data_IF_117653696488
#
_entry.id   IF_117653696488
#
_cell.length_a   1.000
_cell.length_b   1.000
_cell.length_c   1.000
_cell.angle_alpha   90.00
_cell.angle_beta   90.00
_cell.angle_gamma   90.00
#
_symmetry.space_group_name_H-M   'P 1'
#
loop_
_entity.id
_entity.type
_entity.pdbx_description
1 polymer ?
#
# COMPACT_ATOMS: atom_id res chain seq x y z
N UNK A 1 -16.45 15.75 3.88
CA UNK A 1 -17.46 16.18 2.56
C UNK A 1 -17.08 14.83 1.88
N UNK A 2 -17.95 13.76 1.40
CA UNK A 2 -17.17 12.60 0.67
C UNK A 2 -17.13 13.14 -0.53
N UNK A 3 -15.64 13.14 -0.97
CA UNK A 3 -15.13 13.30 -2.74
C UNK A 3 -15.00 12.30 -3.05
N UNK A 4 -15.17 12.10 -4.28
CA UNK A 4 -15.48 11.26 -5.16
C UNK A 4 -14.26 10.13 -5.34
N UNK A 5 -14.37 9.48 -5.07
CA UNK A 5 -12.77 7.95 -4.82
C UNK A 5 -13.59 7.52 -6.46
N UNK A 6 -12.27 8.00 -7.53
CA UNK A 6 -12.49 6.85 -9.01
C UNK A 6 -12.91 5.61 -8.54
N UNK A 7 -14.22 6.07 -9.37
CA UNK A 7 -15.16 4.75 -9.18
C UNK A 7 -14.33 3.85 -10.41
N UNK A 8 -13.60 2.56 -9.38
CA UNK A 8 -13.21 1.46 -10.30
C UNK A 8 -14.66 0.54 -10.40
N UNK A 9 -14.48 0.33 -11.96
CA UNK A 9 -15.54 0.02 -12.19
C UNK A 9 -15.02 -1.63 -12.77
N UNK A 10 -15.79 -2.54 -12.41
CA UNK A 10 -15.81 -4.03 -13.40
C UNK A 10 -17.31 -4.05 -14.38
N UNK A 11 -17.14 -4.40 -15.87
CA UNK A 11 -17.73 -4.43 -16.52
C UNK A 11 -18.44 -6.10 -16.61
N UNK A 12 -19.29 -6.17 -16.77
CA UNK A 12 -19.76 -7.64 -17.38
C UNK A 12 -20.16 -7.35 -18.34
N UNK A 13 -19.11 -7.99 -19.45
CA UNK A 13 -19.20 -8.16 -21.20
C UNK A 13 -20.26 -9.48 -21.94
N UNK A 14 -20.69 -10.34 -20.97
CA UNK A 14 -21.26 -11.32 -21.04
C UNK A 14 -22.02 -12.15 -19.47
N UNK A 15 -22.98 -12.52 -19.59
CA UNK A 15 -24.00 -12.88 -20.64
C UNK A 15 -25.30 -11.97 -20.46
N UNK A 16 -25.82 -11.17 -21.59
CA UNK A 16 -26.73 -10.51 -21.79
C UNK A 16 -28.10 -10.34 -20.70
N UNK A 17 -28.59 -11.45 -20.25
CA UNK A 17 -29.41 -12.26 -19.33
C UNK A 17 -29.04 -11.36 -17.87
N UNK A 18 -27.95 -11.81 -17.54
CA UNK A 18 -27.38 -11.07 -16.24
C UNK A 18 -27.16 -9.47 -16.38
N UNK A 19 -26.65 -9.14 -17.16
CA UNK A 19 -26.47 -7.57 -17.73
C UNK A 19 -27.72 -6.63 -17.33
N UNK A 20 -29.04 -7.57 -18.04
CA UNK A 20 -30.26 -6.83 -17.34
C UNK A 20 -30.69 -7.15 -16.24
N UNK A 21 -30.15 -7.65 -14.99
CA UNK A 21 -30.62 -7.62 -13.91
C UNK A 21 -29.97 -7.57 -12.91
N UNK A 22 -28.36 -6.97 -13.30
CA UNK A 22 -27.37 -6.62 -12.20
C UNK A 22 -27.07 -5.09 -12.59
N UNK A 23 -27.03 -4.85 -14.07
CA UNK A 23 -26.70 -3.98 -14.93
C UNK A 23 -25.29 -4.14 -15.27
N UNK A 24 -24.89 -3.25 -16.09
CA UNK A 24 -23.64 -3.52 -17.06
C UNK A 24 -22.29 -3.28 -16.08
N UNK A 25 -22.34 -2.04 -15.39
CA UNK A 25 -21.50 -1.96 -14.24
C UNK A 25 -21.40 -2.49 -13.11
N UNK A 26 -20.56 -2.83 -11.94
CA UNK A 26 -20.49 -3.31 -10.54
C UNK A 26 -19.16 -2.31 -10.28
N UNK A 27 -20.04 -1.44 -9.26
CA UNK A 27 -18.88 -1.40 -8.00
C UNK A 27 -17.83 -1.80 -7.46
N UNK A 28 -16.99 -1.72 -6.94
CA UNK A 28 -16.16 -2.59 -6.28
C UNK A 28 -14.74 -1.76 -5.56
N UNK A 29 -14.59 -2.41 -4.48
CA UNK A 29 -13.15 -1.45 -3.80
C UNK A 29 -11.96 -2.71 -3.95
N UNK A 30 -10.68 -2.52 -3.58
CA UNK A 30 -9.23 -3.02 -4.12
C UNK A 30 -8.91 -3.36 -2.63
N UNK A 31 -8.05 -4.30 -2.80
CA UNK A 31 -7.61 -4.71 -1.74
C UNK A 31 -6.37 -4.15 -1.27
N UNK A 32 -5.71 -3.97 -0.01
CA UNK A 32 -4.42 -3.20 0.31
C UNK A 32 -3.48 -4.11 0.45
N UNK A 33 -3.49 -5.32 -0.47
CA UNK A 33 -2.01 -6.09 -0.28
C UNK A 33 -2.57 -6.91 -1.94
N UNK A 34 -1.25 -7.64 -2.48
CA UNK A 34 -1.74 -8.44 -3.66
C UNK A 34 -0.63 -7.24 -4.68
N UNK A 35 -1.03 -7.48 -5.48
CA UNK A 35 -1.06 -6.74 -6.89
C UNK A 35 -1.91 -6.43 -7.72
N UNK A 36 -1.87 -4.23 -8.11
CA UNK A 36 -2.81 -4.26 -8.53
C UNK A 36 -1.95 -3.49 -9.38
N UNK A 37 -2.84 -4.40 -11.29
CA UNK A 37 -1.93 -3.64 -12.38
C UNK A 37 -2.53 -1.84 -12.68
N UNK A 38 -2.08 -1.21 -12.16
CA UNK A 38 -2.86 0.53 -12.43
C UNK A 38 -2.03 0.88 -14.36
N UNK A 39 -3.02 1.48 -14.68
CA UNK A 39 -3.23 1.34 -15.84
C UNK A 39 -3.78 1.02 -16.89
N UNK A 40 -3.95 -0.86 -16.59
CA UNK A 40 -4.57 -2.10 -17.12
C UNK A 40 -5.82 -2.59 -16.91
N UNK A 41 -5.74 -3.22 -18.09
CA UNK A 41 -7.43 -3.98 -17.94
C UNK A 41 -6.60 -5.19 -17.64
N UNK A 42 -8.17 -6.22 -16.98
CA UNK A 42 -7.80 -7.90 -16.45
C UNK A 42 -9.32 -8.18 -17.52
N UNK A 43 -9.30 -8.97 -18.54
CA UNK A 43 -10.21 -9.66 -18.80
C UNK A 43 -10.28 -10.64 -18.58
N UNK A 44 -11.43 -12.08 -18.25
CA UNK A 44 -11.73 -13.16 -17.65
C UNK A 44 -12.87 -13.41 -17.61
N UNK A 45 -13.02 -14.78 -17.37
CA UNK A 45 -14.24 -15.45 -16.94
C UNK A 45 -14.49 -15.56 -15.31
N UNK A 46 -15.57 -15.48 -14.80
CA UNK A 46 -15.61 -15.87 -13.50
C UNK A 46 -16.07 -17.09 -13.36
N UNK A 47 -15.39 -17.95 -12.35
CA UNK A 47 -16.03 -18.93 -12.21
C UNK A 47 -15.89 -19.02 -10.34
N UNK A 48 -16.76 -20.23 -9.93
CA UNK A 48 -16.97 -20.50 -8.53
C UNK A 48 -15.92 -21.85 -8.03
N UNK A 49 -15.06 -21.71 -6.91
CA UNK A 49 -14.30 -22.62 -6.75
C UNK A 49 -15.04 -23.38 -6.11
N UNK A 50 -14.32 -24.81 -5.65
CA UNK A 50 -14.76 -25.93 -4.83
C UNK A 50 -13.62 -26.23 -4.18
N UNK A 51 -14.09 -26.64 -3.03
CA UNK A 51 -13.00 -27.39 -2.28
C UNK A 51 -12.03 -28.60 -2.87
N UNK A 52 -11.08 -28.41 -2.81
CA UNK A 52 -9.76 -29.49 -3.07
C UNK A 52 -9.84 -30.92 -2.60
N UNK A 53 -10.34 -31.44 -1.49
CA UNK A 53 -11.05 -32.53 -0.87
C UNK A 53 -12.51 -32.89 -1.13
N UNK A 54 -13.62 -31.57 -1.25
CA UNK A 54 -14.50 -32.09 -1.46
C UNK A 54 -14.92 -31.23 -2.64
N UNK A 55 -15.15 -31.91 -3.92
CA UNK A 55 -15.60 -31.35 -5.37
C UNK A 55 -17.20 -30.83 -5.40
N UNK A 56 -17.72 -31.11 -4.16
CA UNK A 56 -19.44 -30.73 -4.19
C UNK A 56 -19.21 -29.79 -3.14
N UNK A 57 -18.56 -29.21 -2.74
CA UNK A 57 -19.04 -28.02 -1.58
C UNK A 57 -18.07 -26.89 -2.63
N UNK A 58 -18.73 -25.60 -2.54
CA UNK A 58 -18.29 -24.81 -3.00
C UNK A 58 -17.31 -24.09 -1.79
N UNK A 59 -16.17 -23.29 -2.13
CA UNK A 59 -15.05 -22.92 -1.16
C UNK A 59 -15.63 -21.67 -0.63
N UNK A 60 -15.37 -21.44 0.40
CA UNK A 60 -15.44 -19.50 0.72
C UNK A 60 -14.20 -19.41 0.96
N UNK A 61 -12.67 -20.26 0.12
CA UNK A 61 -11.48 -19.90 0.28
C UNK A 61 -10.79 -19.74 1.47
N UNK A 62 -11.09 -20.34 2.30
CA UNK A 62 -10.64 -20.85 3.76
C UNK A 62 -9.95 -21.69 3.94
N UNK A 63 -9.94 -22.42 2.77
CA UNK A 63 -9.24 -23.94 3.12
C UNK A 63 -8.52 -23.85 1.27
N UNK A 64 -7.64 -24.99 1.12
CA UNK A 64 -7.42 -25.13 -0.35
C UNK A 64 -7.98 -25.36 -1.57
N UNK A 65 -8.11 -25.01 -1.95
CA UNK A 65 -9.14 -24.75 -3.42
C UNK A 65 -8.63 -25.89 -4.66
N UNK A 66 -9.51 -26.09 -5.22
CA UNK A 66 -9.03 -27.27 -6.50
C UNK A 66 -8.67 -26.27 -7.30
N UNK A 67 -7.70 -26.80 -8.00
CA UNK A 67 -6.38 -25.64 -9.01
C UNK A 67 -7.03 -25.72 -10.37
N UNK A 68 -6.98 -24.96 -11.16
CA UNK A 68 -7.62 -25.02 -12.68
C UNK A 68 -6.27 -25.50 -13.51
N UNK A 69 -7.01 -26.55 -14.27
CA UNK A 69 -6.38 -27.38 -15.06
C UNK A 69 -5.72 -26.01 -16.24
N UNK A 70 -4.73 -26.17 -15.97
CA UNK A 70 -3.74 -25.65 -17.17
C UNK A 70 -3.85 -25.03 -18.90
N UNK A 71 -4.75 -25.50 -19.01
CA UNK A 71 -5.58 -25.62 -20.43
C UNK A 71 -6.02 -23.75 -20.71
N UNK A 72 -6.28 -23.29 -19.90
CA UNK A 72 -7.40 -21.61 -20.00
C UNK A 72 -6.45 -20.34 -20.36
N UNK A 73 -4.80 -20.30 -19.82
CA UNK A 73 -4.50 -18.99 -18.93
C UNK A 73 -3.36 -18.55 -20.52
N UNK A 74 -4.49 -18.05 -21.35
CA UNK A 74 -3.69 -17.21 -22.32
C UNK A 74 -3.66 -16.12 -21.83
N UNK A 75 -2.27 -15.21 -21.22
CA UNK A 75 -1.36 -14.12 -20.95
C UNK A 75 -1.95 -13.53 -19.93
N UNK A 76 -1.52 -12.12 -19.56
CA UNK A 76 -2.19 -11.15 -18.38
C UNK A 76 -3.41 -10.82 -18.94
N UNK A 77 -3.88 -10.13 -19.71
CA UNK A 77 -5.22 -10.04 -20.08
C UNK A 77 -6.69 -11.02 -20.13
N UNK A 78 -6.21 -12.21 -20.21
CA UNK A 78 -7.10 -13.56 -19.72
C UNK A 78 -7.16 -14.03 -18.88
N UNK A 79 -7.66 -13.69 -17.34
CA UNK A 79 -7.29 -14.64 -16.50
C UNK A 79 -8.35 -15.14 -16.01
N UNK A 80 -8.25 -16.43 -15.34
CA UNK A 80 -8.93 -17.32 -14.78
C UNK A 80 -9.46 -16.13 -13.22
N UNK A 81 -11.16 -16.12 -13.02
CA UNK A 81 -11.07 -15.28 -12.03
C UNK A 81 -12.44 -16.12 -10.94
N UNK A 82 -12.08 -16.52 -9.68
CA UNK A 82 -12.81 -16.56 -8.18
C UNK A 82 -13.95 -15.86 -7.98
N UNK A 83 -15.11 -16.24 -7.88
CA UNK A 83 -15.97 -15.09 -7.36
C UNK A 83 -15.92 -16.36 -5.50
N UNK A 84 -15.98 -15.53 -4.73
CA UNK A 84 -15.68 -15.81 -3.46
C UNK A 84 -16.37 -15.39 -2.07
N UNK A 85 -17.49 -15.88 -1.05
CA UNK A 85 -18.10 -15.32 -0.37
C UNK A 85 -17.22 -14.84 1.45
N UNK A 86 -17.71 -13.53 1.70
CA UNK A 86 -16.91 -13.23 3.17
C UNK A 86 -17.05 -13.87 4.08
N UNK A 87 -16.11 -14.52 5.07
CA UNK A 87 -16.52 -15.21 6.16
C UNK A 87 -15.61 -16.19 6.38
N UNK A 88 -15.40 -16.78 7.70
CA UNK A 88 -14.53 -17.62 8.32
C UNK A 88 -13.14 -17.70 8.27
N UNK A 89 -12.53 -16.97 7.49
CA UNK A 89 -10.79 -16.08 7.73
C UNK A 89 -10.47 -15.31 6.76
N UNK A 90 -9.41 -14.84 7.16
CA UNK A 90 -9.08 -13.24 6.71
C UNK A 90 -9.52 -13.30 4.99
N UNK A 91 -9.06 -12.00 4.55
CA UNK A 91 -9.13 -11.69 3.33
C UNK A 91 -7.89 -12.16 2.65
N UNK A 92 -7.12 -12.19 3.38
CA UNK A 92 -5.34 -12.72 2.83
C UNK A 92 -5.55 -13.64 2.83
N UNK A 93 -6.17 -14.77 3.50
CA UNK A 93 -6.06 -15.79 3.72
C UNK A 93 -6.81 -16.41 2.21
N UNK A 94 -7.95 -15.98 1.92
CA UNK A 94 -8.69 -16.30 0.73
C UNK A 94 -8.15 -15.81 -0.28
N UNK A 95 -7.36 -15.01 -0.33
CA UNK A 95 -5.93 -14.27 -1.58
C UNK A 95 -5.31 -15.51 -1.66
N UNK A 96 -4.69 -16.00 -0.38
CA UNK A 96 -3.46 -16.77 -0.82
C UNK A 96 -3.92 -18.19 -1.22
N UNK A 97 -4.82 -18.97 -0.89
CA UNK A 97 -5.87 -20.21 -1.51
C UNK A 97 -6.42 -19.69 -2.72
N UNK A 98 -6.75 -18.54 -3.62
CA UNK A 98 -7.27 -18.81 -4.74
C UNK A 98 -5.65 -18.08 -5.53
N UNK A 99 -4.69 -17.55 -5.21
CA UNK A 99 -3.39 -17.54 -6.03
C UNK A 99 -2.89 -18.67 -5.92
N UNK A 100 -2.57 -19.38 -5.10
CA UNK A 100 -2.71 -21.06 -4.92
C UNK A 100 -3.17 -21.95 -5.83
N UNK A 101 -4.83 -21.89 -6.19
CA UNK A 101 -5.04 -22.52 -7.07
C UNK A 101 -4.99 -22.16 -8.76
N UNK A 102 -4.27 -21.24 -8.57
CA UNK A 102 -3.63 -20.70 -10.29
C UNK A 102 -4.71 -19.29 -10.64
N UNK A 103 -5.82 -18.82 -9.82
CA UNK A 103 -6.45 -17.36 -10.01
C UNK A 103 -5.17 -16.28 -10.42
N UNK A 104 -5.82 -15.60 -11.54
CA UNK A 104 -4.95 -13.82 -11.41
C UNK A 104 -6.16 -12.84 -11.21
N UNK A 105 -7.11 -13.12 -10.77
CA UNK A 105 -7.65 -12.49 -9.93
C UNK A 105 -8.85 -12.85 -9.14
N UNK A 106 -9.09 -12.46 -7.70
CA UNK A 106 -10.31 -12.86 -7.00
C UNK A 106 -11.06 -11.71 -6.34
N UNK A 107 -12.43 -12.34 -6.64
CA UNK A 107 -13.65 -11.26 -6.38
C UNK A 107 -14.27 -11.74 -4.81
N UNK A 108 -14.06 -11.07 -3.99
CA UNK A 108 -15.13 -11.78 -2.67
C UNK A 108 -16.17 -10.65 -2.65
N UNK A 109 -17.20 -11.07 -2.39
CA UNK A 109 -18.25 -10.65 -2.07
C UNK A 109 -18.66 -10.48 -0.29
N UNK A 110 -19.86 -9.56 -0.31
CA UNK A 110 -19.93 -9.60 1.19
C UNK A 110 -21.11 -10.23 1.32
N UNK A 111 -21.48 -10.85 2.88
CA UNK A 111 -22.16 -11.26 3.28
C UNK A 111 -23.37 -10.88 4.34
N UNK A 112 -23.27 -9.45 4.28
CA UNK A 112 -24.42 -8.38 4.65
C UNK A 112 -25.06 -7.76 3.85
N UNK A 113 -26.14 -7.15 3.95
CA UNK A 113 -27.26 -6.55 2.81
C UNK A 113 -26.55 -5.29 2.94
N UNK A 114 -26.41 -4.14 4.19
CA UNK A 114 -26.18 -2.87 4.35
C UNK A 114 -25.26 -2.43 4.38
N UNK A 115 -24.03 -3.00 4.09
CA UNK A 115 -22.62 -2.73 3.73
C UNK A 115 -22.22 -2.52 2.57
N UNK A 116 -21.79 -1.15 2.52
CA UNK A 116 -21.23 -0.50 1.25
C UNK A 116 -20.05 -1.05 0.71
N UNK A 117 -19.63 -1.75 -0.07
CA UNK A 117 -18.21 -2.60 -0.71
C UNK A 117 -17.16 -1.27 -0.20
N UNK A 118 -17.45 0.62 -0.37
CA UNK A 118 -16.76 1.59 -0.13
C UNK A 118 -16.27 1.85 1.14
N UNK A 119 -17.21 0.92 2.45
CA UNK A 119 -16.60 1.00 3.90
C UNK A 119 -15.88 0.24 4.13
N UNK A 120 -15.78 -1.16 3.41
CA UNK A 120 -15.04 -2.06 4.10
C UNK A 120 -13.43 -1.63 2.84
N UNK A 121 -12.23 -1.74 3.99
CA UNK A 121 -11.09 -1.65 3.88
C UNK A 121 -10.40 -3.20 3.94
N UNK A 122 -9.94 -3.53 2.94
CA UNK A 122 -9.47 -5.35 2.72
C UNK A 122 -8.29 -5.54 3.13
N UNK A 123 -7.92 -4.98 4.73
CA UNK A 123 -6.59 -5.07 5.29
C UNK A 123 -5.55 -6.13 4.99
N UNK A 124 -4.29 -5.94 4.82
CA UNK A 124 -3.63 -6.92 4.81
C UNK A 124 -3.45 -7.19 6.56
N UNK A 125 -3.42 -8.53 6.70
CA UNK A 125 -3.24 -9.19 8.37
C UNK A 125 -1.44 -9.30 8.81
N UNK A 126 -1.22 -8.92 8.18
CA UNK A 126 0.64 -8.46 8.27
C UNK A 126 0.90 -10.34 7.18
N UNK A 127 0.46 -10.96 7.16
CA UNK A 127 0.81 -12.14 6.03
C UNK A 127 0.51 -12.30 4.95
N UNK A 128 -0.23 -11.12 3.95
CA UNK A 128 -0.30 -10.92 2.94
C UNK A 128 0.77 -10.46 1.61
N UNK A 129 2.24 -9.61 2.55
CA UNK A 129 3.52 -10.05 1.77
C UNK A 129 4.08 -11.23 0.86
N UNK A 130 4.41 -10.69 -0.53
CA UNK A 130 4.68 -11.32 -1.37
C UNK A 130 3.21 -12.37 -2.34
N UNK A 131 2.17 -11.95 -1.85
CA UNK A 131 0.96 -12.00 -2.60
C UNK A 131 1.21 -11.26 -4.24
N UNK A 132 0.55 -11.99 -5.36
CA UNK A 132 1.06 -11.44 -6.44
C UNK A 132 -0.47 -11.45 -7.46
N UNK A 133 -1.52 -11.73 -6.98
CA UNK A 133 -3.08 -11.25 -7.85
C UNK A 133 -3.69 -10.44 -7.21
N UNK A 134 -4.82 -9.83 -8.23
CA UNK A 134 -5.46 -8.94 -7.71
C UNK A 134 -6.82 -9.27 -6.51
N UNK A 135 -7.00 -8.43 -6.33
CA UNK A 135 -8.55 -9.17 -5.22
C UNK A 135 -9.71 -7.67 -4.96
N UNK A 136 -10.88 -8.24 -5.14
CA UNK A 136 -11.59 -6.53 -5.25
C UNK A 136 -12.71 -7.61 -4.42
N UNK A 137 -13.21 -6.61 -3.82
CA UNK A 137 -14.56 -6.56 -3.31
C UNK A 137 -16.06 -5.93 -3.90
N UNK A 138 -17.02 -6.94 -3.30
CA UNK A 138 -18.24 -6.24 -4.13
C UNK A 138 -19.18 -6.57 -3.24
N UNK A 139 -20.39 -5.73 -3.19
CA UNK A 139 -21.31 -6.02 -2.39
C UNK A 139 -22.52 -7.18 -2.54
N UNK A 140 -23.00 -7.58 -1.45
CA UNK A 140 -23.65 -8.98 -1.22
C UNK A 140 -24.78 -9.53 -2.51
N UNK A 141 -25.73 -7.83 -2.92
CA UNK A 141 -26.29 -8.52 -4.28
C UNK A 141 -25.98 -8.71 -5.35
N UNK A 142 -24.73 -8.23 -5.91
CA UNK A 142 -23.92 -8.53 -7.15
C UNK A 142 -23.68 -9.97 -6.78
N UNK A 143 -22.72 -9.97 -5.63
CA UNK A 143 -22.34 -11.64 -5.51
C UNK A 143 -22.95 -12.56 -6.02
N UNK A 144 -24.75 -12.52 -5.12
CA UNK A 144 -25.10 -13.39 -4.95
C UNK A 144 -25.67 -13.87 -6.34
N UNK A 145 -25.88 -12.59 -6.88
CA UNK A 145 -26.80 -12.52 -8.49
C UNK A 145 -25.83 -13.44 -9.78
N UNK A 146 -24.35 -13.08 -9.30
CA UNK A 146 -23.55 -13.67 -9.88
C UNK A 146 -23.42 -15.06 -9.87
N UNK A 147 -23.12 -15.64 -8.63
CA UNK A 147 -23.11 -17.00 -7.91
C UNK A 147 -24.44 -17.44 -8.81
N UNK A 148 -25.41 -17.15 -8.55
CA UNK A 148 -26.58 -18.04 -8.44
C UNK A 148 -26.89 -17.78 -10.18
N UNK A 149 -26.47 -17.05 -10.84
CA UNK A 149 -26.28 -17.02 -12.48
C UNK A 149 -25.52 -18.53 -12.55
N UNK A 150 -24.27 -18.47 -12.01
CA UNK A 150 -23.15 -19.17 -12.44
C UNK A 150 -23.87 -20.70 -12.23
N UNK A 151 -24.84 -20.88 -11.35
CA UNK A 151 -24.85 -21.85 -10.72
C UNK A 151 -26.20 -22.72 -11.16
N UNK A 152 -26.86 -21.72 -11.87
CA UNK A 152 -28.22 -22.38 -12.64
C UNK A 152 -28.12 -22.51 -14.14
N UNK A 153 -27.10 -21.64 -14.40
CA UNK A 153 -26.40 -21.78 -16.19
C UNK A 153 -24.97 -22.03 -16.42
N UNK A 154 -24.65 -23.95 -15.90
CA UNK A 154 -23.39 -24.19 -15.96
C UNK A 154 -22.96 -24.00 -17.34
N UNK A 155 -23.40 -23.95 -18.34
CA UNK A 155 -22.95 -23.67 -19.87
C UNK A 155 -22.99 -22.18 -20.58
N UNK A 156 -23.54 -21.30 -19.62
CA UNK A 156 -23.11 -19.88 -19.72
C UNK A 156 -22.12 -19.55 -19.17
N UNK A 157 -21.01 -18.92 -19.66
CA UNK A 157 -19.96 -17.98 -19.20
C UNK A 157 -20.12 -16.63 -18.74
N UNK A 158 -19.60 -16.03 -17.35
CA UNK A 158 -19.91 -14.80 -16.96
C UNK A 158 -18.77 -14.17 -17.49
N UNK A 159 -18.67 -13.44 -18.26
CA UNK A 159 -16.78 -12.73 -19.08
C UNK A 159 -17.39 -11.30 -18.33
N UNK A 160 -15.85 -10.51 -17.67
CA UNK A 160 -15.92 -9.44 -17.50
C UNK A 160 -14.66 -8.76 -17.62
N UNK A 161 -14.78 -7.35 -18.10
CA UNK A 161 -13.68 -6.44 -17.51
C UNK A 161 -13.62 -5.81 -16.08
N UNK A 162 -12.12 -5.71 -15.98
CA UNK A 162 -12.11 -4.98 -14.87
C UNK A 162 -10.42 -4.02 -14.84
N UNK A 163 -10.98 -2.31 -14.87
CA UNK A 163 -10.44 -1.62 -15.51
C UNK A 163 -9.13 -0.76 -14.41
N UNK A 164 -8.01 -1.09 -13.98
CA UNK A 164 -7.36 -0.08 -12.80
C UNK A 164 -6.56 1.17 -13.33
N UNK A 165 -7.95 2.11 -12.69
CA UNK A 165 -7.88 3.31 -13.05
C UNK A 165 -5.87 3.69 -12.69
N UNK A 166 -5.80 4.79 -13.18
CA UNK A 166 -4.59 5.72 -12.55
C UNK A 166 -4.26 7.14 -13.47
N UNK A 167 -4.29 7.76 -12.67
CA UNK A 167 -4.12 9.74 -13.13
C UNK A 167 -2.56 9.23 -13.54
N UNK A 168 -2.19 9.68 -15.04
CA UNK A 168 -1.29 9.87 -15.53
C UNK A 168 -0.69 11.42 -15.85
N UNK A 169 0.56 11.77 -15.71
CA UNK A 169 1.13 12.81 -16.43
C UNK A 169 2.09 12.71 -17.17
N UNK A 170 2.38 13.82 -17.89
CA UNK A 170 3.59 13.61 -19.29
C UNK A 170 4.91 13.47 -18.46
N UNK A 171 5.67 14.64 -18.07
CA UNK A 171 7.24 14.92 -17.43
C UNK A 171 6.87 15.00 -15.93
N UNK A 172 6.17 15.23 -15.29
CA UNK A 172 5.90 15.55 -14.34
C UNK A 172 5.21 14.99 -13.34
N UNK A 173 5.32 13.40 -12.47
CA UNK A 173 4.65 13.02 -11.20
C UNK A 173 4.74 14.18 -10.24
N UNK A 174 4.25 13.53 -9.13
CA UNK A 174 3.52 14.14 -7.37
C UNK A 174 4.00 12.77 -7.11
N UNK A 175 5.02 12.24 -6.03
CA UNK A 175 4.41 11.59 -5.31
C UNK A 175 4.59 11.79 -3.75
N UNK A 176 3.90 11.47 -3.22
CA UNK A 176 3.91 11.72 -1.83
C UNK A 176 3.73 10.24 -0.79
N UNK A 177 4.87 9.96 0.08
CA UNK A 177 5.16 8.86 0.73
C UNK A 177 4.77 9.55 2.61
N UNK A 178 3.92 9.08 2.93
CA UNK A 178 3.55 8.84 3.97
C UNK A 178 4.42 7.58 4.81
N UNK A 179 5.30 8.08 5.92
CA UNK A 179 5.73 6.72 6.84
C UNK A 179 5.74 7.31 8.42
N UNK A 180 6.04 6.59 9.45
CA UNK A 180 6.83 6.89 10.54
C UNK A 180 8.50 6.78 10.95
N UNK A 181 8.78 7.42 11.62
CA UNK A 181 10.12 7.45 11.94
C UNK A 181 10.51 6.30 12.34
N UNK A 182 9.92 5.19 13.19
CA UNK A 182 10.61 3.82 13.07
C UNK A 182 9.75 2.81 12.59
N UNK A 183 9.05 2.86 11.75
CA UNK A 183 8.48 1.95 10.73
C UNK A 183 9.94 1.33 9.74
N UNK A 184 10.30 -0.02 10.11
CA UNK A 184 10.94 -0.65 9.02
C UNK A 184 10.88 -0.22 7.84
N UNK A 185 9.70 -1.16 7.10
CA UNK A 185 9.33 -0.78 5.72
C UNK A 185 9.14 0.41 4.77
N UNK A 186 9.02 1.37 5.51
CA UNK A 186 9.60 2.70 5.29
C UNK A 186 11.30 2.70 4.56
N UNK A 187 11.31 2.61 5.30
CA UNK A 187 13.34 2.86 5.05
C UNK A 187 13.44 2.14 4.21
N UNK A 188 13.19 0.61 3.78
CA UNK A 188 13.42 -0.27 3.00
C UNK A 188 13.05 0.11 1.68
N UNK A 189 11.77 0.91 1.76
CA UNK A 189 11.41 1.55 0.70
C UNK A 189 12.16 3.00 -0.61
N UNK A 190 12.05 3.28 0.95
CA UNK A 190 13.35 4.42 0.27
C UNK A 190 14.28 4.41 -0.01
N UNK A 191 14.99 3.58 0.38
CA UNK A 191 16.51 2.68 0.41
C UNK A 191 16.40 2.03 -1.09
N UNK A 192 15.23 1.47 -1.62
CA UNK A 192 15.31 0.70 -2.92
C UNK A 192 14.76 1.79 -3.71
N UNK A 193 14.21 3.10 -3.70
CA UNK A 193 13.35 3.50 -4.77
C UNK A 193 14.27 4.28 -4.47
N UNK A 194 15.39 4.86 -3.87
CA UNK A 194 16.38 6.00 -4.72
C UNK A 194 16.90 5.89 -5.99
N UNK A 195 17.03 4.38 -5.89
CA UNK A 195 18.33 4.20 -7.42
C UNK A 195 17.27 4.45 -8.67
N UNK A 196 15.94 4.38 -8.04
CA UNK A 196 15.13 4.76 -9.63
C UNK A 196 14.69 5.95 -9.52
N UNK A 197 14.61 6.40 -8.39
CA UNK A 197 14.02 8.47 -8.38
C UNK A 197 15.60 8.74 -9.63
N UNK A 198 16.64 8.82 -8.83
CA UNK A 198 18.26 8.94 -9.56
C UNK A 198 17.61 9.15 -11.19
N UNK A 199 17.50 7.88 -11.37
CA UNK A 199 17.58 6.97 -12.72
C UNK A 199 16.27 7.90 -13.17
N UNK A 200 15.30 7.96 -12.93
CA UNK A 200 14.08 8.99 -14.06
C UNK A 200 14.47 9.96 -14.35
N UNK A 201 15.49 11.08 -12.71
CA UNK A 201 15.49 11.99 -13.14
C UNK A 201 16.25 12.05 -14.44
N UNK A 202 17.46 11.31 -14.55
CA UNK A 202 18.45 11.03 -15.33
C UNK A 202 18.14 11.35 -16.81
N UNK A 203 16.84 10.74 -17.12
CA UNK A 203 16.13 11.00 -18.33
C UNK A 203 15.53 12.04 -18.59
N UNK A 204 15.05 12.80 -17.93
CA UNK A 204 14.83 14.38 -17.49
C UNK A 204 13.42 14.32 -17.69
N UNK A 205 13.14 13.06 -16.97
CA UNK A 205 11.47 13.08 -16.19
C UNK A 205 11.73 14.02 -14.78
N UNK A 206 10.44 14.17 -14.28
CA UNK A 206 10.63 15.26 -12.68
C UNK A 206 9.63 14.10 -12.20
N UNK A 207 9.97 13.91 -10.41
CA UNK A 207 9.63 13.57 -9.50
C UNK A 207 9.21 14.11 -8.53
N UNK A 208 8.31 14.78 -8.35
CA UNK A 208 8.16 16.05 -7.17
C UNK A 208 7.98 15.21 -5.81
N UNK A 209 9.04 14.45 -4.85
CA UNK A 209 8.97 13.84 -4.25
C UNK A 209 8.63 14.01 -2.92
N UNK A 210 8.00 14.16 -2.06
CA UNK A 210 7.31 14.77 -0.75
C UNK A 210 7.26 13.38 0.26
N UNK A 211 8.25 13.67 1.47
CA UNK A 211 7.72 13.02 2.19
C UNK A 211 7.24 13.37 3.50
N UNK A 212 5.92 12.74 4.43
CA UNK A 212 5.37 13.42 4.97
C UNK A 212 5.41 12.02 6.76
N UNK A 213 4.98 12.22 7.33
CA UNK A 213 4.89 11.45 8.91
C UNK A 213 3.70 11.56 9.38
N UNK A 214 3.17 10.24 9.26
CA UNK A 214 1.91 9.74 9.87
C UNK A 214 1.53 10.69 11.35
N UNK A 215 0.83 10.87 11.76
CA UNK A 215 0.30 11.27 12.90
C UNK A 215 -0.98 11.05 13.61
N UNK A 216 -1.63 10.53 14.49
CA UNK A 216 -2.68 10.10 15.22
C UNK A 216 -2.63 11.29 16.56
N UNK A 217 -3.88 11.28 16.79
CA UNK A 217 -4.15 12.11 18.23
C UNK A 217 -5.06 11.26 19.54
N UNK A 218 -4.69 11.44 21.04
CA UNK A 218 -5.64 10.98 21.64
C UNK A 218 -6.80 11.14 21.60
N UNK A 219 -8.12 10.11 21.75
CA UNK A 219 -9.19 10.60 22.04
C UNK A 219 -9.73 11.51 23.60
N UNK A 220 -8.60 10.75 24.40
CA UNK A 220 -9.65 11.57 25.67
C UNK A 220 -9.19 12.54 25.53
N UNK A 221 -7.82 13.00 25.65
CA UNK A 221 -7.19 14.51 25.66
C UNK A 221 -8.03 15.29 25.00
N UNK A 222 -8.62 14.97 23.47
CA UNK A 222 -9.47 15.96 22.48
C UNK A 222 -10.64 16.21 23.61
N UNK A 223 -10.98 15.20 24.08
CA UNK A 223 -12.55 15.38 24.88
C UNK A 223 -12.11 16.36 25.92
N UNK A 224 -10.85 16.62 26.79
CA UNK A 224 -10.83 17.20 28.02
C UNK A 224 -10.10 18.49 27.21
N UNK A 225 -10.51 18.84 25.82
CA UNK A 225 -9.66 20.22 25.25
C UNK A 225 -8.07 19.41 25.92
N UNK A 226 -7.17 19.11 25.69
CA UNK A 226 -5.74 18.81 25.86
C UNK A 226 -5.32 19.75 27.01
N UNK A 227 -6.03 19.20 28.30
CA UNK A 227 -5.57 19.97 29.53
C UNK A 227 -4.75 19.42 30.65
N UNK A 228 -4.72 17.72 30.23
CA UNK A 228 -3.20 17.13 30.86
C UNK A 228 -2.99 16.68 30.06
N UNK A 229 -1.37 16.57 30.34
CA UNK A 229 -0.24 16.03 29.64
C UNK A 229 -0.85 14.18 29.41
N UNK A 230 -0.51 13.59 28.68
CA UNK A 230 -0.99 12.66 27.90
C UNK A 230 1.31 11.32 27.82
N UNK A 231 0.91 10.77 28.65
CA UNK A 231 2.14 10.09 28.31
C UNK A 231 2.15 9.47 27.19
N UNK A 232 3.04 9.23 26.31
CA UNK A 232 3.33 8.85 24.88
C UNK A 232 3.02 9.58 23.92
N UNK A 233 2.67 11.01 24.40
CA UNK A 233 2.81 11.65 23.34
C UNK A 233 3.24 13.25 23.34
N UNK A 234 2.90 14.20 22.29
CA UNK A 234 3.35 15.39 22.60
C UNK A 234 2.10 16.30 22.32
N UNK A 235 2.73 17.43 22.73
CA UNK A 235 1.39 18.54 23.20
C UNK A 235 -0.02 18.33 23.79
N UNK A 236 0.51 17.77 24.97
CA UNK A 236 -1.02 17.55 25.65
C UNK A 236 -1.62 16.40 24.95
N UNK A 237 -1.44 15.38 24.43
CA UNK A 237 -2.06 14.71 23.52
C UNK A 237 -2.69 14.81 21.85
N UNK A 238 -1.86 15.77 21.71
CA UNK A 238 -2.35 16.51 20.56
C UNK A 238 -1.60 15.73 19.16
N UNK A 239 -0.84 15.10 19.58
CA UNK A 239 0.48 14.25 18.08
C UNK A 239 0.80 13.50 19.10
N UNK A 240 0.62 11.99 18.46
CA UNK A 240 1.12 10.77 18.40
C UNK A 240 1.51 9.91 17.35
N UNK A 241 2.28 9.12 17.77
CA UNK A 241 2.71 7.98 16.71
C UNK A 241 1.52 6.62 17.06
N UNK A 242 1.31 6.33 15.37
CA UNK A 242 0.59 5.54 15.06
C UNK A 242 0.85 4.00 15.21
N UNK A 243 2.13 3.92 15.49
CA UNK A 243 2.67 2.78 15.37
C UNK A 243 2.91 1.86 16.51
N UNK A 244 3.28 3.17 18.05
CA UNK A 244 3.31 2.23 19.20
C UNK A 244 2.10 2.03 20.21
N UNK A 245 2.06 0.81 21.20
CA UNK A 245 0.83 0.76 21.84
C UNK A 245 1.15 1.67 23.21
N UNK A 246 -0.03 1.63 23.90
CA UNK A 246 0.48 2.40 25.11
C UNK A 246 1.54 1.59 25.86
N UNK A 247 2.12 2.26 26.61
CA UNK A 247 3.28 2.02 27.06
C UNK A 247 4.34 1.89 26.33
N UNK A 248 5.05 2.28 25.46
CA UNK A 248 6.33 2.13 25.07
C UNK A 248 6.76 3.78 25.34
N UNK A 249 8.19 4.05 25.98
CA UNK A 249 8.91 4.60 26.62
C UNK A 249 9.70 5.36 25.07
N UNK A 250 9.47 4.96 24.23
CA UNK A 250 9.67 5.42 22.61
C UNK A 250 8.74 6.32 21.83
N UNK A 251 7.13 6.31 22.44
CA UNK A 251 6.49 7.09 21.43
C UNK A 251 5.89 8.12 21.03
N UNK A 252 6.41 9.08 22.38
CA UNK A 252 6.71 10.95 22.28
C UNK A 252 8.28 10.78 21.19
N UNK A 253 8.97 9.99 21.45
CA UNK A 253 10.02 10.43 20.70
C UNK A 253 10.40 9.88 19.08
N UNK A 254 9.33 8.90 19.10
CA UNK A 254 8.92 8.88 17.66
C UNK A 254 8.17 9.98 16.82
N UNK A 255 7.19 10.66 17.29
CA UNK A 255 6.64 12.04 16.89
C UNK A 255 7.90 13.03 16.89
N UNK A 256 9.13 13.56 17.86
CA UNK A 256 9.59 14.00 17.80
C UNK A 256 11.01 13.95 16.82
N UNK A 257 11.26 12.78 16.51
CA UNK A 257 12.18 12.21 15.15
C UNK A 257 11.10 12.54 14.34
N UNK A 258 9.94 12.52 13.46
CA UNK A 258 9.16 12.77 12.68
C UNK A 258 9.24 13.93 12.41
N UNK A 259 9.27 15.11 13.46
CA UNK A 259 9.31 16.53 13.37
C UNK A 259 10.46 17.19 12.81
N UNK A 260 11.70 16.12 13.04
CA UNK A 260 13.10 16.35 12.92
C UNK A 260 12.99 16.00 11.46
N UNK A 261 12.92 14.96 11.04
CA UNK A 261 12.86 14.46 9.64
C UNK A 261 12.06 15.90 8.89
N UNK A 262 10.96 15.36 9.19
CA UNK A 262 9.59 17.00 8.43
C UNK A 262 11.27 18.09 8.47
N UNK A 263 11.43 18.36 9.31
CA UNK A 263 12.39 19.96 8.85
C UNK A 263 13.62 19.68 7.92
N UNK A 264 14.45 18.86 8.20
CA UNK A 264 15.33 18.41 7.40
C UNK A 264 15.10 18.25 6.29
N UNK A 265 13.57 17.16 5.86
CA UNK A 265 13.32 17.29 4.42
C UNK A 265 12.88 18.86 3.92
N UNK A 266 12.56 19.47 4.56
CA UNK A 266 11.68 21.21 4.14
C UNK A 266 13.10 21.86 3.53
N UNK A 267 14.27 21.55 5.05
CA UNK A 267 15.94 22.55 4.66
C UNK A 267 16.63 21.93 3.74
N UNK A 268 16.85 20.64 3.52
CA UNK A 268 18.02 20.27 3.09
C UNK A 268 17.19 18.74 1.95
N UNK A 269 16.38 19.01 1.13
CA UNK A 269 15.60 17.93 0.44
C UNK A 269 16.47 17.01 -0.44
N UNK A 270 17.63 17.46 -0.66
CA UNK A 270 19.00 16.57 -1.73
C UNK A 270 19.58 15.68 -0.18
N UNK A 271 20.14 16.18 0.73
CA UNK A 271 20.64 15.45 1.76
C UNK A 271 20.13 14.76 2.22
N UNK A 272 18.30 15.09 2.88
CA UNK A 272 17.19 13.81 3.19
C UNK A 272 17.58 12.94 2.77
N UNK A 273 17.30 12.41 1.98
CA UNK A 273 17.70 10.75 1.19
C UNK A 273 19.05 10.11 1.54
N UNK A 274 19.54 10.59 1.80
CA UNK A 274 20.95 10.19 2.23
C UNK A 274 21.50 10.01 4.07
N UNK A 275 20.29 10.86 4.42
CA UNK A 275 20.27 11.19 5.83
C UNK A 275 19.32 9.63 6.36
N UNK A 276 18.14 9.57 5.90
CA UNK A 276 17.14 8.75 5.54
C UNK A 276 17.67 7.51 5.40
N UNK A 277 18.31 7.18 4.68
CA UNK A 277 18.93 5.37 4.25
C UNK A 277 20.00 5.23 5.55
N UNK A 278 20.64 6.97 6.08
CA UNK A 278 21.55 6.22 6.79
C UNK A 278 20.98 5.90 8.19
N UNK A 279 19.91 6.62 9.03
CA UNK A 279 19.01 6.87 9.58
C UNK A 279 18.39 5.07 9.85
N UNK A 280 17.82 4.81 8.77
CA UNK A 280 17.17 3.64 8.83
C UNK A 280 17.88 2.32 8.91
N UNK A 281 19.65 2.70 8.25
CA UNK A 281 20.35 1.25 8.50
C UNK A 281 20.69 1.50 10.08
N UNK A 282 21.01 2.37 10.96
CA UNK A 282 21.33 2.45 12.73
C UNK A 282 20.91 2.82 13.12
N UNK A 283 19.76 3.61 13.10
CA UNK A 283 18.99 4.50 14.33
C UNK A 283 17.53 3.28 14.62
N UNK A 284 17.17 2.74 13.87
CA UNK A 284 15.97 2.36 14.26
C UNK A 284 15.82 0.93 15.49
N UNK A 285 17.52 0.54 15.93
CA UNK A 285 17.19 -0.07 16.96
C UNK A 285 17.59 0.42 18.23
N UNK A 286 17.23 1.89 18.50
CA UNK A 286 17.82 2.81 19.63
C UNK A 286 16.19 2.08 20.47
N UNK A 287 16.59 2.21 21.48
CA UNK A 287 16.15 1.46 23.00
C UNK A 287 15.59 2.65 23.99
N UNK A 288 16.27 3.64 23.55
CA UNK A 288 15.79 4.90 24.25
C UNK A 288 15.25 6.86 23.59
N UNK A 289 14.53 7.41 23.87
CA UNK A 289 14.54 8.76 23.21
C UNK A 289 15.82 9.44 23.41
N UNK A 290 16.71 9.23 24.07
CA UNK A 290 17.97 9.93 23.86
C UNK A 290 19.07 9.22 23.02
N UNK A 291 18.96 8.27 22.84
CA UNK A 291 19.57 7.29 21.66
C UNK A 291 19.36 7.52 21.00
N UNK A 292 17.92 7.75 20.40
CA UNK A 292 17.70 8.35 18.76
C UNK A 292 17.41 9.32 18.65
N UNK A 293 17.74 10.67 19.29
CA UNK A 293 17.81 11.77 19.25
C UNK A 293 19.45 11.39 19.07
N UNK A 294 20.09 11.24 19.48
CA UNK A 294 21.97 11.27 19.20
C UNK A 294 22.02 10.62 17.97
N UNK A 295 21.38 9.54 17.48
CA UNK A 295 21.45 8.79 16.56
C UNK A 295 21.64 9.53 15.47
N UNK A 296 20.13 10.44 14.95
CA UNK A 296 19.43 11.31 14.66
C UNK A 296 20.59 12.44 13.69
N UNK A 297 21.32 12.63 14.87
CA UNK A 297 22.20 14.11 14.67
C UNK A 297 23.53 13.46 13.93
N UNK A 298 24.15 12.37 14.28
CA UNK A 298 25.06 11.18 13.99
C UNK A 298 24.72 10.56 12.35
N UNK A 299 23.45 10.58 12.39
CA UNK A 299 23.66 10.30 10.73
C UNK A 299 23.47 11.59 9.94
N UNK A 300 23.32 12.46 10.53
CA UNK A 300 23.15 13.76 9.36
C UNK A 300 24.94 14.13 9.58
N UNK A 301 25.49 13.69 10.38
CA UNK A 301 27.29 13.82 10.05
C UNK A 301 27.50 12.86 9.37
N UNK A 302 27.54 11.77 9.38
CA UNK A 302 27.56 10.37 9.08
C UNK A 302 27.74 10.82 7.14
N UNK A 303 26.31 11.36 6.58
CA UNK A 303 26.26 11.76 5.18
C UNK A 303 26.42 13.46 4.70
N UNK A 304 27.45 13.87 5.84
CA UNK A 304 28.10 15.61 5.17
C UNK A 304 27.57 16.58 6.17
N UNK A 305 26.63 16.64 6.89
CA UNK A 305 25.38 17.72 7.50
C UNK A 305 26.78 18.56 7.30
N UNK A 306 26.83 19.86 7.47
CA UNK A 306 27.78 20.64 7.99
C UNK A 306 27.23 20.91 9.58
N UNK A 307 28.15 21.63 10.48
CA UNK A 307 28.08 22.26 11.59
C UNK A 307 26.69 23.06 11.80
N UNK A 308 26.53 23.94 11.04
CA UNK A 308 25.61 25.34 10.83
C UNK A 308 24.33 24.71 10.14
N UNK A 309 24.40 23.62 9.28
CA UNK A 309 23.15 23.28 9.26
C UNK A 309 22.66 22.24 9.68
N UNK A 310 23.52 21.50 10.99
CA UNK A 310 22.62 20.75 12.16
C UNK A 310 22.39 21.75 13.12
N UNK A 311 22.67 22.71 13.22
CA UNK A 311 22.74 23.73 14.27
C UNK A 311 20.93 24.65 13.64
N UNK A 312 20.81 24.79 12.43
CA UNK A 312 19.71 25.00 11.72
C UNK A 312 18.83 24.63 11.93
N UNK A 313 19.10 22.70 11.81
CA UNK A 313 17.87 21.82 12.27
C UNK A 313 17.39 22.34 13.53
N UNK A 314 18.47 21.98 14.30
CA UNK A 314 18.36 22.20 16.02
C UNK A 314 17.44 23.61 15.99
N UNK A 315 17.66 24.57 16.04
CA UNK A 315 17.25 25.88 15.94
C UNK A 315 15.22 25.89 15.40
N UNK A 316 15.53 25.03 14.32
CA UNK A 316 13.89 25.07 13.48
C UNK A 316 13.29 24.53 14.36
N UNK A 317 13.69 23.17 14.78
CA UNK A 317 12.92 22.20 16.01
C UNK A 317 12.65 23.41 16.79
N UNK A 318 13.49 23.45 17.74
CA UNK A 318 12.92 24.61 18.83
C UNK A 318 12.09 25.31 18.58
N UNK A 319 12.14 25.95 17.60
CA UNK A 319 11.39 26.90 17.30
C UNK A 319 9.76 26.57 16.69
N UNK A 320 9.81 25.55 16.17
CA UNK A 320 8.37 25.43 15.56
C UNK A 320 7.73 24.83 16.99
N UNK A 321 7.75 24.33 17.77
CA UNK A 321 6.86 25.08 19.37
C UNK A 321 6.52 26.26 19.81
N UNK A 322 5.46 26.25 19.81
CA UNK A 322 4.39 27.72 20.73
C UNK A 322 5.02 27.92 22.39
N UNK A 323 6.01 28.66 22.24
CA UNK A 323 6.12 29.04 23.94
C UNK A 323 5.18 29.71 24.46
N UNK A 324 4.99 29.48 26.22
CA UNK A 324 3.96 29.52 26.85
C UNK A 324 4.97 30.82 27.65
N UNK A 325 5.06 31.93 27.27
CA UNK A 325 5.71 32.96 28.15
C UNK A 325 6.79 32.97 28.34
N UNK A 326 7.78 33.02 29.36
CA UNK A 326 8.91 32.56 29.36
C UNK A 326 9.76 31.51 29.81
N UNK A 327 8.93 30.52 29.87
CA UNK A 327 9.50 29.18 29.97
C UNK A 327 10.02 28.60 29.08
N UNK A 328 11.33 27.73 29.33
CA UNK A 328 11.40 26.55 28.75
C UNK A 328 10.85 25.82 27.93
N UNK A 329 10.89 25.48 26.49
CA UNK A 329 10.00 24.41 26.02
C UNK A 329 10.03 23.15 26.87
N UNK A 330 8.59 22.94 26.74
CA UNK A 330 8.46 22.05 27.46
C UNK A 330 7.32 20.65 26.66
N UNK A 331 8.05 19.54 25.70
CA UNK A 331 7.66 19.35 24.29
C UNK A 331 6.27 18.24 24.60
N UNK A 332 6.10 17.78 26.24
CA UNK A 332 5.17 16.95 26.80
C UNK A 332 3.64 18.23 26.33
N UNK A 333 3.70 19.53 26.44
CA UNK A 333 2.67 20.58 26.81
C UNK A 333 2.87 21.76 25.56
N UNK A 334 3.71 21.80 25.54
CA UNK A 334 3.44 23.11 24.20
C UNK A 334 3.17 22.35 22.86
N UNK A 335 2.50 23.23 22.43
CA UNK A 335 1.80 23.14 20.56
C UNK A 335 2.87 23.31 19.72
N UNK A 336 2.86 22.38 18.16
CA UNK A 336 3.49 22.28 17.54
C UNK A 336 3.21 22.88 16.25
N UNK A 337 3.67 23.62 15.15
CA UNK A 337 2.96 24.43 14.47
C UNK A 337 3.15 23.37 13.28
N UNK A 338 4.05 22.49 12.84
CA UNK A 338 4.77 21.80 12.04
C UNK A 338 4.15 20.45 12.05
N UNK A 339 3.79 19.81 13.51
CA UNK A 339 2.86 18.63 13.52
C UNK A 339 1.55 19.25 13.53
N UNK A 340 0.61 20.35 13.88
CA UNK A 340 -0.70 20.37 13.52
C UNK A 340 -0.60 20.70 11.92
N UNK A 341 -0.23 20.93 11.14
CA UNK A 341 0.06 21.09 9.68
C UNK A 341 0.30 19.83 8.96
N UNK A 342 0.91 18.65 9.25
CA UNK A 342 1.11 17.78 8.93
C UNK A 342 0.02 16.51 9.54
N UNK A 343 -0.67 16.89 11.11
CA UNK A 343 -1.50 16.17 11.39
C UNK A 343 -2.94 16.32 10.30
N UNK A 344 -2.95 17.86 9.69
CA UNK A 344 -4.11 18.17 9.27
C UNK A 344 -4.10 18.29 7.49
N UNK A 345 -2.61 17.98 7.01
CA UNK A 345 -2.41 16.89 5.82
C UNK A 345 -2.87 15.83 5.27
N UNK A 346 -2.60 14.92 6.58
CA UNK A 346 -3.01 13.43 6.78
C UNK A 346 -4.20 13.35 6.76
N UNK A 347 -5.33 13.97 7.40
CA UNK A 347 -6.69 14.20 6.99
C UNK A 347 -7.34 15.13 5.78
N UNK A 348 -6.55 15.69 5.35
CA UNK A 348 -6.90 16.62 3.97
C UNK A 348 -6.67 16.04 2.67
N UNK A 349 -5.66 14.43 2.72
CA UNK A 349 -5.31 13.69 1.66
C UNK A 349 -6.57 12.52 1.99
N UNK A 350 -7.29 12.49 3.04
CA UNK A 350 -7.82 11.17 3.31
C UNK A 350 -7.16 9.65 3.30
N UNK A 351 -5.78 9.60 4.24
CA UNK A 351 -4.89 8.68 4.16
C UNK A 351 -5.12 8.04 5.52
N UNK A 352 -5.77 6.91 5.41
CA UNK A 352 -6.10 5.66 6.50
C UNK A 352 -5.49 4.57 6.67
N UNK A 353 -4.19 4.40 5.72
CA UNK A 353 -2.98 3.52 6.56
C UNK A 353 -1.69 4.06 6.17
N UNK A 354 -0.69 3.89 7.01
CA UNK A 354 0.73 4.09 6.56
C UNK A 354 1.78 2.68 7.02
N UNK A 355 2.21 3.12 6.13
CA UNK A 355 3.42 3.73 4.94
C UNK A 355 2.38 3.39 4.10
N UNK A 356 2.32 4.39 3.40
CA UNK A 356 1.65 5.00 2.41
C UNK A 356 2.16 5.75 0.96
N UNK A 357 2.34 5.42 0.20
CA UNK A 357 2.27 5.61 -1.02
C UNK A 357 1.83 6.51 -2.45
N UNK A 358 1.50 7.32 -2.39
CA UNK A 358 0.63 8.18 -3.49
C UNK A 358 1.31 8.63 -4.87
N UNK A 359 0.96 8.49 -6.15
CA UNK A 359 1.48 8.82 -6.88
C UNK A 359 0.14 9.59 -7.87
N UNK A 360 0.95 10.96 -8.03
CA UNK A 360 -0.52 12.05 -8.43
C UNK A 360 -1.94 12.05 -7.18
N UNK A 361 -2.68 11.06 -8.04
CA UNK A 361 -4.00 11.07 -6.51
C UNK A 361 -4.12 9.42 -6.59
N UNK A 362 -3.39 8.74 -6.37
CA UNK A 362 -3.46 7.41 -6.72
C UNK A 362 -2.94 6.74 -5.45
N UNK A 363 -3.50 6.00 -4.50
CA UNK A 363 -3.21 5.44 -3.41
C UNK A 363 -2.34 3.44 -4.02
N UNK A 364 -1.11 3.48 -3.92
CA UNK A 364 -0.36 1.73 -4.04
C UNK A 364 -1.53 1.46 -3.10
N UNK A 365 -1.75 -0.08 -3.85
CA UNK A 365 -2.34 -0.77 -2.85
C UNK A 365 -1.48 -2.04 -2.93
N UNK A 366 -0.44 -2.72 -1.96
CA UNK A 366 -0.06 -3.65 -2.46
C UNK A 366 1.36 -3.85 -0.74
N UNK A 367 2.66 -4.80 -1.52
CA UNK A 367 3.62 -4.49 -0.05
C UNK A 367 4.45 -3.53 -1.00
N UNK A 368 4.65 -2.39 0.06
CA UNK A 368 5.26 -1.28 0.22
C UNK A 368 6.80 -1.56 0.18
N UNK A 369 7.34 -2.81 0.49
CA UNK A 369 8.61 -3.32 0.74
C UNK A 369 8.90 -4.04 -0.59
N UNK A 370 7.91 -4.23 -1.72
CA UNK A 370 8.29 -4.94 -2.60
C UNK A 370 8.52 -3.97 -4.23
N UNK A 371 9.96 -3.96 -4.32
CA UNK A 371 10.70 -3.01 -5.65
C UNK A 371 9.66 -3.06 -7.31
N UNK A 372 9.34 -4.16 -7.31
CA UNK A 372 9.00 -4.20 -8.33
C UNK A 372 7.52 -3.58 -8.62
N UNK A 373 6.33 -4.16 -8.15
CA UNK A 373 5.18 -3.41 -8.24
C UNK A 373 5.44 -1.93 -7.62
N UNK A 374 6.07 -1.54 -7.20
CA UNK A 374 6.00 -0.22 -6.52
C UNK A 374 6.99 0.71 -7.77
N UNK A 375 7.59 0.17 -8.41
CA UNK A 375 8.41 0.82 -9.92
C UNK A 375 7.68 0.55 -11.08
N UNK A 376 6.69 -0.08 -11.16
CA UNK A 376 5.81 -0.31 -12.20
C UNK A 376 4.60 0.70 -11.68
N UNK A 377 3.85 0.68 -11.05
CA UNK A 377 2.88 2.14 -9.80
C UNK A 377 3.63 3.45 -10.27
N UNK A 378 4.50 3.60 -10.03
CA UNK A 378 5.35 5.01 -10.45
C UNK A 378 5.77 5.27 -12.15
N UNK A 379 6.19 4.05 -12.42
CA UNK A 379 6.33 4.14 -14.04
C UNK A 379 4.71 4.28 -15.09
N UNK A 380 3.73 3.58 -14.13
CA UNK A 380 2.83 3.94 -15.22
C UNK A 380 2.03 4.72 -14.92
N UNK A 381 2.03 5.93 -14.26
CA UNK A 381 1.78 7.24 -14.06
C UNK A 381 2.54 8.35 -14.33
N UNK A 382 3.50 7.87 -15.78
CA UNK A 382 3.83 8.67 -16.87
C UNK A 382 2.78 8.66 -18.05
N UNK A 383 2.85 9.47 -19.12
CA UNK A 383 2.60 8.89 -20.18
C UNK A 383 3.08 8.76 -21.05
N UNK A 384 4.41 9.59 -21.10
CA UNK A 384 4.95 8.83 -21.75
C UNK A 384 6.55 8.02 -20.77
N UNK A 385 6.53 6.92 -20.64
CA UNK A 385 7.51 6.03 -20.08
C UNK A 385 9.06 6.06 -19.98
N UNK A 386 9.51 6.30 -18.65
CA UNK A 386 10.81 6.62 -18.91
C UNK A 386 11.64 5.11 -19.33
N UNK A 387 13.23 5.00 -19.60
CA UNK A 387 13.57 3.95 -20.86
C UNK A 387 13.53 2.70 -19.65
N UNK A 388 14.08 3.22 -18.78
CA UNK A 388 14.43 2.51 -17.39
C UNK A 388 13.17 1.83 -16.45
N UNK A 389 11.60 2.34 -17.11
CA UNK A 389 10.80 1.56 -16.77
C UNK A 389 10.57 0.20 -17.04
N UNK A 390 10.28 -0.74 -16.54
CA UNK A 390 10.15 -2.16 -16.76
C UNK A 390 8.87 -2.71 -16.24
N UNK A 391 8.27 -3.93 -16.55
CA UNK A 391 7.21 -4.30 -16.22
C UNK A 391 8.01 -5.55 -15.48
N UNK A 392 7.91 -5.89 -14.18
CA UNK A 392 8.27 -6.54 -13.44
C UNK A 392 7.38 -7.83 -13.30
N UNK A 393 6.57 -8.08 -13.67
CA UNK A 393 5.57 -9.07 -14.14
C UNK A 393 6.05 -9.80 -15.39
N UNK A 394 6.90 -9.42 -16.62
CA UNK A 394 7.44 -9.65 -17.69
C UNK A 394 8.59 -10.99 -17.56
N UNK A 395 9.13 -9.55 -16.51
CA UNK A 395 10.38 -10.50 -15.62
C UNK A 395 10.07 -12.09 -14.99
N UNK A 396 9.09 -11.87 -14.38
CA UNK A 396 7.89 -12.71 -13.39
C UNK A 396 8.12 -13.99 -14.56
N UNK A 397 7.69 -13.67 -15.40
CA UNK A 397 6.38 -14.52 -16.67
C UNK A 397 8.05 -15.27 -17.24
N UNK A 398 8.47 -14.18 -17.85
CA UNK A 398 9.96 -15.17 -18.26
C UNK A 398 10.97 -16.05 -17.25
N UNK A 399 10.97 -15.35 -15.79
CA UNK A 399 11.58 -16.61 -15.13
C UNK A 399 10.85 -17.63 -15.27
N UNK A 400 9.58 -17.59 -14.72
CA UNK A 400 9.00 -19.17 -14.75
C UNK A 400 9.49 -19.94 -16.09
N UNK A 401 8.90 -19.08 -17.22
CA UNK A 401 9.31 -20.38 -18.06
C UNK A 401 10.78 -20.38 -18.63
N UNK A 402 11.69 -19.73 -18.20
CA UNK A 402 13.18 -19.94 -18.22
C UNK A 402 13.43 -21.19 -17.20
N UNK A 403 12.90 -20.94 -16.19
CA UNK A 403 13.06 -22.38 -15.16
C UNK A 403 12.18 -23.50 -15.85
N UNK A 404 11.18 -23.66 -16.54
CA UNK A 404 10.95 -24.70 -17.35
C UNK A 404 11.56 -24.98 -18.38
N UNK A 405 12.31 -24.06 -19.24
CA UNK A 405 12.85 -24.40 -20.09
C UNK A 405 14.60 -25.38 -19.26
N UNK A 406 15.06 -24.83 -18.48
CA UNK A 406 16.14 -25.66 -17.60
C UNK A 406 15.47 -27.29 -16.79
N UNK A 407 14.49 -27.05 -16.44
CA UNK A 407 13.62 -28.41 -16.06
C UNK A 407 13.75 -29.71 -17.24
N UNK A 408 13.39 -28.93 -18.63
CA UNK A 408 12.88 -29.85 -19.28
C UNK A 408 14.56 -30.61 -20.12
N UNK A 409 15.47 -29.22 -20.31
CA UNK A 409 17.00 -29.77 -20.49
C UNK A 409 17.42 -30.63 -19.83
N UNK A 410 17.13 -30.62 -18.34
CA UNK A 410 17.68 -31.55 -17.36
C UNK A 410 16.26 -32.75 -17.64
N UNK A 411 14.85 -33.23 -17.73
CA UNK A 411 14.44 -34.37 -18.00
C UNK A 411 14.85 -34.73 -19.25
N UNK A 412 15.61 -33.94 -20.54
CA UNK A 412 15.87 -34.96 -21.64
C UNK A 412 17.32 -35.32 -21.52
N UNK A 413 18.45 -34.67 -20.84
CA UNK A 413 19.40 -35.60 -20.24
C UNK A 413 19.61 -36.89 -19.58
N UNK A 414 18.08 -36.95 -18.56
CA UNK A 414 18.03 -38.09 -17.85
C UNK A 414 17.46 -39.19 -18.72
N UNK A 415 17.39 -39.40 -19.39
CA UNK A 415 16.31 -40.55 -20.65
C UNK A 415 17.20 -40.60 -22.06
N UNK A 416 18.71 -40.61 -21.91
CA UNK A 416 19.69 -41.09 -22.88
C UNK A 416 21.00 -41.34 -21.80
N UNK A 417 20.80 -42.15 -20.61
CA UNK A 417 21.41 -43.00 -20.24
C UNK A 417 21.41 -44.46 -19.99
#
# INVERSE_FOLDING_TARGET
MKNKVNKCKLTILKPQSLIAKIGETVSYSLANFGFQPYGQTITGTIQIPYQKNNKDQISDGCQEIQSISNQETQGFSQQSIYLIQRGNCSFVTKAKNAELAGVGLLIIYDNYDNESEQDIILMDDHTGKHLVISTLFINKSNGEQIQNFILQNPNQKVDIKVEFEQHKEANNINVVFWMSSLDQDSYQFIKNFKKHYDAIQLEGFNIKFQVHFALTYDIESRENFYSLTKDNCVSNGRYCSPELKDNDELTSSVVLEDLRQIIISKLYPKLWWDYAIDFGDVCLNSKSARELEICSYKSMENVGFKEEQIEAVKLQFEKSFIKQGYQPINYAVNDNKILSAELLTFFELEVDIFPALIVNQDFFRGDITAEGPIYEFICDAFIDQPLNCFNSFDKYVEFKHGLFFLFQIKYIFFYRL
#
